data_IF_415722005192
#
_entry.id   IF_415722005192
#
_cell.length_a   1.000
_cell.length_b   1.000
_cell.length_c   1.000
_cell.angle_alpha   90.00
_cell.angle_beta   90.00
_cell.angle_gamma   90.00
#
_symmetry.space_group_name_H-M   'P 1'
#
loop_
_entity.id
_entity.type
_entity.pdbx_description
1 polymer ?
#
# COMPACT_ATOMS: atom_id res chain seq x y z
N UNK A 1 -2.53 -12.70 9.15
CA UNK A 1 -1.17 -12.03 9.46
C UNK A 1 -1.35 -11.35 8.30
N UNK A 2 -1.03 -11.86 6.42
CA UNK A 2 -1.10 -11.39 5.06
C UNK A 2 -2.39 -10.33 5.27
N UNK A 3 -3.34 -11.10 5.02
CA UNK A 3 -5.04 -9.63 4.90
C UNK A 3 -4.66 -8.57 5.79
N UNK A 4 -4.01 -8.48 7.22
CA UNK A 4 -3.99 -7.22 7.93
C UNK A 4 -2.83 -6.35 7.36
N UNK A 5 -1.73 -7.04 6.74
CA UNK A 5 -1.05 -6.27 5.97
C UNK A 5 -1.75 -5.98 4.89
N UNK A 6 -2.45 -6.47 4.02
CA UNK A 6 -3.09 -5.81 2.95
C UNK A 6 -3.78 -4.82 3.22
N UNK A 7 -4.70 -4.85 4.55
CA UNK A 7 -6.13 -3.74 4.58
C UNK A 7 -5.04 -2.51 5.61
N UNK A 8 -4.01 -2.56 6.06
CA UNK A 8 -3.14 -1.59 6.26
C UNK A 8 -2.57 -0.87 5.47
N UNK A 9 -1.90 -1.38 4.59
CA UNK A 9 -1.56 -0.66 2.96
C UNK A 9 -2.49 0.19 2.51
N UNK A 10 -4.20 0.01 2.60
CA UNK A 10 -4.88 0.93 1.81
C UNK A 10 -5.39 1.83 2.49
N UNK A 11 -5.47 1.42 4.62
CA UNK A 11 -5.69 2.51 5.19
C UNK A 11 -4.45 3.54 5.26
N UNK A 12 -2.68 3.15 4.50
CA UNK A 12 -1.70 3.69 4.64
C UNK A 12 -2.17 5.06 3.52
N UNK A 13 -2.51 4.50 2.27
CA UNK A 13 -2.41 4.72 1.50
C UNK A 13 -4.02 5.83 1.38
N UNK A 14 -4.85 5.47 1.46
CA UNK A 14 -5.76 6.20 1.92
C UNK A 14 -5.69 7.51 2.35
N UNK A 15 -5.29 7.39 3.90
CA UNK A 15 -4.93 8.39 4.63
C UNK A 15 -3.76 9.35 4.08
N UNK A 16 -2.86 9.14 3.23
CA UNK A 16 -1.55 9.80 2.70
C UNK A 16 -2.39 10.70 1.26
N UNK A 17 -2.89 9.76 0.85
CA UNK A 17 -3.52 10.54 -0.10
C UNK A 17 -4.76 11.73 0.10
N UNK A 18 -5.51 11.22 1.63
CA UNK A 18 -6.40 12.38 2.13
C UNK A 18 -5.15 13.90 2.78
N UNK A 19 -4.24 13.34 3.30
CA UNK A 19 -3.15 14.51 3.54
C UNK A 19 -2.25 15.04 2.67
N UNK A 20 -2.16 14.73 1.36
CA UNK A 20 -1.83 15.44 0.45
C UNK A 20 -2.82 16.41 -0.33
N UNK A 21 -4.35 15.52 -0.12
CA UNK A 21 -5.25 16.75 -0.20
C UNK A 21 -5.23 17.49 -0.03
N UNK A 22 -4.98 17.48 1.45
CA UNK A 22 -6.00 18.42 2.32
C UNK A 22 -4.37 19.87 2.90
N UNK A 23 -2.77 19.07 2.68
CA UNK A 23 -2.05 20.07 2.65
C UNK A 23 -1.69 20.99 1.35
N UNK A 24 -1.54 20.00 0.08
CA UNK A 24 -1.46 20.57 -0.82
C UNK A 24 -2.51 20.72 -2.28
N UNK A 25 -3.64 21.36 -1.53
CA UNK A 25 -5.08 21.97 -2.17
C UNK A 25 -4.59 22.54 -3.31
N UNK A 26 -3.30 23.48 -3.25
CA UNK A 26 -3.34 24.42 -4.59
C UNK A 26 -2.67 24.11 -5.58
N UNK A 27 -1.92 22.49 -5.57
CA UNK A 27 -1.25 21.86 -6.45
C UNK A 27 -2.08 20.60 -7.08
N UNK A 28 -3.41 20.86 -6.67
CA UNK A 28 -4.09 19.66 -7.53
C UNK A 28 -4.37 20.20 -8.62
N UNK A 29 -4.45 19.58 -9.96
CA UNK A 29 -4.84 19.94 -10.95
C UNK A 29 -5.97 18.98 -11.04
N UNK A 30 -6.57 19.12 -12.14
CA UNK A 30 -7.90 18.50 -13.01
C UNK A 30 -7.27 16.79 -13.06
N UNK A 31 -6.24 16.66 -13.16
CA UNK A 31 -5.80 14.96 -13.83
C UNK A 31 -5.45 14.52 -12.41
N UNK A 32 -4.91 15.26 -11.29
CA UNK A 32 -4.65 14.31 -10.11
C UNK A 32 -6.34 14.46 -9.89
N UNK A 33 -7.38 15.51 -9.77
CA UNK A 33 -8.41 14.93 -9.23
C UNK A 33 -8.77 13.93 -9.71
N UNK A 34 -8.83 13.31 -11.47
CA UNK A 34 -9.61 12.57 -11.73
C UNK A 34 -8.52 11.26 -10.84
N UNK A 35 -7.53 11.30 -10.89
CA UNK A 35 -6.57 10.41 -10.05
C UNK A 35 -7.66 9.66 -8.67
N UNK A 36 -7.09 10.66 -8.00
CA UNK A 36 -7.82 10.20 -6.70
C UNK A 36 -9.28 10.01 -6.64
N UNK A 37 -10.00 10.25 -7.66
CA UNK A 37 -11.60 9.66 -7.86
C UNK A 37 -10.96 8.31 -8.53
N UNK A 38 -10.32 7.94 -9.38
CA UNK A 38 -10.10 6.59 -8.99
C UNK A 38 -9.84 5.82 -8.37
N UNK A 39 -8.90 6.35 -7.72
CA UNK A 39 -8.36 5.52 -6.54
C UNK A 39 -9.34 4.70 -5.58
N UNK A 40 -10.10 6.36 -5.10
CA UNK A 40 -11.42 6.35 -4.11
C UNK A 40 -12.28 5.50 -4.29
N UNK A 41 -12.54 5.22 -5.72
CA UNK A 41 -13.52 4.32 -6.29
C UNK A 41 -13.25 2.92 -6.21
N UNK A 42 -12.23 2.86 -6.35
CA UNK A 42 -11.43 1.29 -6.54
C UNK A 42 -11.19 0.57 -4.45
N UNK A 43 -10.76 2.09 -4.21
CA UNK A 43 -10.76 1.78 -2.83
C UNK A 43 -11.87 1.36 -2.03
N UNK A 44 -13.37 2.17 -2.44
CA UNK A 44 -14.57 1.90 -1.99
C UNK A 44 -15.13 0.55 -2.57
N UNK A 45 -15.41 0.19 -3.81
CA UNK A 45 -15.06 -0.84 -4.58
C UNK A 45 -14.74 -2.40 -3.50
N UNK A 46 -13.00 -1.82 -3.41
CA UNK A 46 -12.94 -3.11 -2.70
C UNK A 46 -13.07 -3.26 -1.21
N UNK A 47 -13.41 -1.94 -0.73
CA UNK A 47 -14.09 -2.19 0.92
C UNK A 47 -15.61 -3.00 0.95
N UNK A 48 -16.34 -2.51 0.18
CA UNK A 48 -17.55 -3.25 -0.35
C UNK A 48 -17.26 -4.30 -0.92
N UNK A 49 -16.73 -4.93 -1.63
CA UNK A 49 -16.57 -6.21 -1.95
C UNK A 49 -16.23 -7.29 -1.24
N UNK A 50 -15.35 -6.80 -0.05
CA UNK A 50 -14.93 -7.12 0.84
C UNK A 50 -15.73 -7.85 2.15
N UNK A 51 -16.30 -7.07 2.53
CA UNK A 51 -17.81 -6.44 3.51
C UNK A 51 -18.49 -7.27 3.21
N UNK A 52 -19.12 -7.68 1.55
CA UNK A 52 -20.04 -8.48 0.88
C UNK A 52 -19.67 -9.74 0.64
N UNK A 53 -18.23 -10.27 0.88
CA UNK A 53 -17.96 -11.51 0.41
C UNK A 53 -17.95 -12.14 1.57
N UNK A 54 -17.70 -11.51 2.47
CA UNK A 54 -16.94 -12.30 3.95
C UNK A 54 -17.80 -13.62 4.45
N UNK A 55 -19.47 -13.08 3.79
CA UNK A 55 -20.19 -14.49 4.54
C UNK A 55 -20.24 -15.84 3.49
N UNK A 56 -19.37 -15.40 1.82
CA UNK A 56 -20.11 -16.40 1.47
C UNK A 56 -18.91 -17.00 0.45
N UNK A 57 -17.56 -16.69 1.32
CA UNK A 57 -16.27 -17.09 0.60
C UNK A 57 -15.91 -16.05 -0.27
N UNK A 58 -14.84 -15.39 -0.17
CA UNK A 58 -14.10 -14.46 -1.16
C UNK A 58 -13.79 -14.82 -1.90
N UNK A 59 -12.82 -16.18 -2.09
CA UNK A 59 -12.13 -16.40 -2.80
C UNK A 59 -13.49 -17.24 -3.78
N UNK A 60 -14.16 -18.01 -3.71
CA UNK A 60 -14.82 -18.46 -4.72
C UNK A 60 -15.86 -17.44 -5.37
N UNK A 61 -16.13 -16.24 -5.04
CA UNK A 61 -16.37 -15.16 -5.66
C UNK A 61 -15.39 -15.08 -6.54
N UNK A 62 -14.44 -14.68 -5.99
CA UNK A 62 -13.51 -13.80 -6.83
C UNK A 62 -13.33 -14.34 -7.88
N UNK A 63 -13.08 -16.08 -8.13
CA UNK A 63 -13.05 -16.81 -9.23
C UNK A 63 -14.50 -16.86 -9.87
N UNK A 64 -15.34 -17.18 -9.35
CA UNK A 64 -16.59 -16.61 -10.40
C UNK A 64 -16.36 -15.58 -11.08
N UNK A 65 -16.22 -14.19 -10.94
CA UNK A 65 -16.02 -13.19 -11.59
C UNK A 65 -15.26 -13.72 -12.62
N UNK A 66 -13.51 -14.01 -12.47
CA UNK A 66 -12.92 -14.19 -13.47
C UNK A 66 -13.19 -15.41 -14.11
N UNK A 67 -14.54 -16.62 -13.85
CA UNK A 67 -14.91 -17.29 -14.95
C UNK A 67 -16.23 -16.67 -16.08
N UNK A 68 -16.40 -15.61 -15.38
CA UNK A 68 -16.84 -14.35 -16.73
C UNK A 68 -16.19 -13.84 -18.15
N UNK A 69 -14.94 -14.15 -17.34
CA UNK A 69 -13.72 -13.82 -18.61
C UNK A 69 -13.24 -14.42 -19.76
N UNK A 70 -14.10 -15.01 -20.84
CA UNK A 70 -14.07 -16.37 -21.38
C UNK A 70 -12.92 -16.76 -22.06
N UNK A 71 -11.90 -15.89 -21.82
CA UNK A 71 -10.71 -16.05 -22.19
C UNK A 71 -9.62 -16.24 -20.94
N UNK A 72 -9.95 -16.47 -19.42
CA UNK A 72 -9.44 -16.63 -18.02
C UNK A 72 -9.89 -17.97 -17.64
N UNK A 73 -11.27 -18.04 -18.32
CA UNK A 73 -12.08 -18.95 -17.53
C UNK A 73 -11.62 -20.44 -17.25
N UNK A 74 -10.87 -21.31 -18.52
CA UNK A 74 -10.38 -22.65 -18.68
C UNK A 74 -9.34 -23.03 -17.33
N UNK A 75 -7.76 -21.74 -17.10
CA UNK A 75 -6.60 -21.72 -16.61
C UNK A 75 -7.59 -21.04 -15.35
N UNK A 76 -8.05 -20.33 -15.05
CA UNK A 76 -9.14 -20.12 -13.98
C UNK A 76 -9.42 -21.37 -13.08
N UNK A 77 -10.09 -21.93 -13.58
CA UNK A 77 -10.99 -23.34 -12.95
C UNK A 77 -10.18 -24.32 -12.64
N UNK A 78 -8.94 -24.62 -13.47
CA UNK A 78 -7.80 -25.67 -13.06
C UNK A 78 -7.40 -25.38 -11.64
N UNK A 79 -6.70 -23.60 -11.64
CA UNK A 79 -6.10 -23.40 -11.07
C UNK A 79 -6.71 -23.62 -9.75
N UNK A 80 -7.87 -22.96 -9.29
CA UNK A 80 -8.99 -23.23 -8.27
C UNK A 80 -9.18 -24.76 -7.87
N UNK A 81 -9.58 -25.70 -8.67
CA UNK A 81 -9.82 -27.12 -8.47
C UNK A 81 -7.89 -27.53 -7.99
N UNK A 82 -7.14 -27.36 -8.26
CA UNK A 82 -5.76 -27.92 -7.50
C UNK A 82 -5.49 -27.08 -6.24
N UNK A 83 -6.60 -25.83 -6.15
CA UNK A 83 -5.86 -25.41 -4.83
C UNK A 83 -7.02 -24.70 -3.69
N UNK A 84 -8.11 -26.12 -4.13
CA UNK A 84 -9.23 -25.39 -3.46
C UNK A 84 -9.39 -25.64 -1.86
N UNK A 85 -8.22 -26.74 -1.22
CA UNK A 85 -8.24 -26.79 0.24
C UNK A 85 -7.14 -25.99 0.63
N UNK A 86 -6.29 -25.08 0.11
CA UNK A 86 -5.49 -23.88 0.27
C UNK A 86 -6.61 -22.55 0.09
N UNK A 87 -7.79 -22.43 -0.53
CA UNK A 87 -8.64 -21.12 -0.66
C UNK A 87 -9.93 -21.51 0.61
N UNK A 88 -10.45 -22.89 0.68
CA UNK A 88 -11.02 -23.30 2.08
C UNK A 88 -10.21 -22.61 3.65
N UNK A 89 -8.69 -22.82 3.32
CA UNK A 89 -8.13 -22.50 4.65
C UNK A 89 -8.23 -21.10 4.50
N UNK A 90 -8.12 -20.14 3.46
CA UNK A 90 -8.36 -18.66 3.45
C UNK A 90 -9.24 -18.29 4.13
N UNK A 91 -10.61 -18.88 3.49
CA UNK A 91 -11.87 -18.12 4.06
C UNK A 91 -12.38 -18.51 5.09
N UNK A 92 -11.92 -20.13 5.94
CA UNK A 92 -12.15 -20.23 7.10
C UNK A 92 -11.14 -18.83 8.15
N UNK A 93 -10.43 -18.87 7.99
CA UNK A 93 -9.15 -17.78 8.38
C UNK A 93 -9.77 -16.62 8.11
N UNK A 94 -10.55 -16.06 7.03
CA UNK A 94 -11.00 -14.56 7.11
C UNK A 94 -12.71 -14.57 8.08
N UNK A 95 -13.17 -15.86 8.08
CA UNK A 95 -14.18 -16.11 8.67
C UNK A 95 -13.96 -15.91 10.29
N UNK A 96 -13.17 -16.39 10.52
CA UNK A 96 -12.56 -16.24 11.95
C UNK A 96 -12.21 -15.22 12.49
N UNK A 97 -11.42 -14.57 11.89
CA UNK A 97 -11.11 -12.86 11.84
C UNK A 97 -12.66 -11.66 12.12
N UNK A 98 -13.37 -12.04 11.18
CA UNK A 98 -14.86 -11.65 11.56
C UNK A 98 -15.66 -11.70 12.67
N UNK A 99 -15.55 -12.86 12.95
CA UNK A 99 -15.92 -13.82 14.45
C UNK A 99 -15.34 -13.01 15.40
N UNK A 100 -14.02 -12.60 15.61
CA UNK A 100 -13.19 -11.93 16.59
C UNK A 100 -12.87 -10.28 15.93
N UNK A 101 -13.84 -9.57 16.41
CA UNK A 101 -13.56 -8.04 15.69
C UNK A 101 -12.49 -7.02 16.66
N UNK A 102 -12.75 -7.37 17.90
CA UNK A 102 -11.63 -7.20 18.78
C UNK A 102 -9.95 -7.61 18.69
N UNK A 103 -10.13 -8.93 17.99
CA UNK A 103 -8.98 -9.11 17.07
C UNK A 103 -8.27 -8.81 16.18
N UNK A 104 -9.28 -8.62 14.83
CA UNK A 104 -9.19 -8.04 13.93
C UNK A 104 -8.84 -6.32 13.96
N UNK A 105 -9.66 -5.54 14.53
CA UNK A 105 -9.14 -4.19 14.71
C UNK A 105 -8.06 -3.89 15.53
N UNK A 106 -7.65 -4.70 16.64
CA UNK A 106 -6.41 -4.44 17.33
C UNK A 106 -5.45 -5.07 16.24
N UNK A 107 -5.49 -6.00 15.61
CA UNK A 107 -4.22 -6.57 14.79
C UNK A 107 -3.97 -5.32 13.72
N UNK A 108 -5.03 -5.00 13.49
CA UNK A 108 -5.24 -3.82 12.25
C UNK A 108 -4.56 -2.52 12.73
N UNK A 109 -4.88 -1.90 14.08
CA UNK A 109 -4.48 -0.82 14.34
C UNK A 109 -2.74 -0.63 14.75
N UNK A 110 -2.59 -2.00 14.96
CA UNK A 110 -0.95 -1.80 15.79
C UNK A 110 -0.06 -2.07 14.27
N UNK A 111 -0.78 -2.85 12.92
CA UNK A 111 0.14 -2.81 11.64
C UNK A 111 0.07 -1.40 11.13
N UNK A 112 -1.20 -1.01 11.46
CA UNK A 112 -1.50 0.79 10.75
C UNK A 112 -0.57 1.24 11.54
N UNK A 113 -0.90 1.66 13.06
CA UNK A 113 0.52 2.76 13.93
C UNK A 113 1.55 2.25 13.59
N UNK A 114 2.31 1.12 13.55
CA UNK A 114 3.50 0.42 12.88
C UNK A 114 3.73 1.56 11.56
N UNK A 115 2.83 1.26 10.88
CA UNK A 115 2.73 1.99 9.58
C UNK A 115 3.47 3.52 9.34
N UNK A 116 2.40 4.46 10.55
CA UNK A 116 2.02 6.03 10.70
C UNK A 116 3.93 6.04 11.43
N UNK A 117 4.58 5.16 12.39
CA UNK A 117 5.91 5.59 12.84
C UNK A 117 6.50 5.28 12.13
N UNK A 118 6.75 4.45 10.95
CA UNK A 118 7.41 4.02 9.49
C UNK A 118 7.67 5.69 8.68
N UNK A 119 6.33 6.60 9.07
CA UNK A 119 6.68 7.81 8.20
C UNK A 119 7.71 8.91 8.97
N UNK A 120 7.88 8.71 10.25
CA UNK A 120 8.71 9.12 10.76
C UNK A 120 10.25 9.33 10.17
N UNK A 121 10.83 8.02 10.05
CA UNK A 121 12.07 7.63 8.76
C UNK A 121 11.70 8.84 7.62
N UNK A 122 10.59 8.76 6.68
CA UNK A 122 10.89 9.69 6.07
C UNK A 122 11.20 11.46 6.39
N UNK A 123 10.24 11.82 7.11
CA UNK A 123 10.80 13.05 8.21
C UNK A 123 11.94 13.24 8.72
N UNK A 124 12.27 12.45 9.12
CA UNK A 124 13.90 12.35 9.95
C UNK A 124 15.09 12.51 8.54
N UNK A 125 14.91 12.23 7.62
CA UNK A 125 15.48 11.85 6.14
C UNK A 125 15.73 13.10 5.22
N UNK A 126 14.21 13.81 5.34
CA UNK A 126 14.17 15.21 4.29
C UNK A 126 15.00 16.18 5.61
N UNK A 127 14.57 16.25 6.88
CA UNK A 127 15.34 17.06 8.02
C UNK A 127 17.08 17.03 7.68
N UNK A 128 17.76 15.74 7.61
CA UNK A 128 18.78 15.18 7.53
C UNK A 128 19.74 16.16 5.82
N UNK A 129 18.81 16.27 5.09
CA UNK A 129 19.22 16.59 3.61
C UNK A 129 18.68 17.97 3.76
N UNK A 130 18.56 18.77 5.12
CA UNK A 130 18.50 20.16 5.15
C UNK A 130 16.91 21.16 4.11
N UNK A 131 15.78 20.13 3.90
CA UNK A 131 14.67 20.88 3.78
C UNK A 131 13.83 21.25 4.72
N UNK A 132 13.94 22.45 4.83
CA UNK A 132 13.31 23.00 5.75
C UNK A 132 11.74 23.70 5.21
N UNK A 133 11.18 22.94 6.18
CA UNK A 133 9.31 23.27 6.24
C UNK A 133 8.78 21.63 6.05
N UNK A 134 9.96 20.92 6.23
CA UNK A 134 9.44 19.14 6.07
C UNK A 134 8.53 18.84 7.26
N UNK A 135 7.72 18.70 7.05
CA UNK A 135 6.43 18.37 8.25
C UNK A 135 6.36 16.40 8.57
N UNK A 136 5.92 15.78 9.54
CA UNK A 136 5.56 14.44 9.88
C UNK A 136 4.54 13.73 8.12
N UNK A 137 3.56 14.83 8.20
CA UNK A 137 2.61 14.51 7.46
C UNK A 137 3.29 14.62 5.67
N UNK A 138 4.68 15.02 5.69
CA UNK A 138 4.95 15.00 4.25
C UNK A 138 5.63 14.00 4.21
N UNK A 139 6.48 13.09 5.32
CA UNK A 139 7.01 11.90 5.59
C UNK A 139 5.80 10.57 5.44
N UNK A 140 4.56 11.38 5.81
CA UNK A 140 3.12 10.18 5.67
C UNK A 140 2.91 9.88 3.91
N UNK A 141 2.53 11.28 3.31
CA UNK A 141 2.62 11.41 2.13
C UNK A 141 3.44 10.16 1.16
N UNK A 142 5.03 10.92 0.97
CA UNK A 142 5.84 10.14 0.61
C UNK A 142 5.85 8.64 1.19
N UNK A 143 5.84 8.33 2.22
CA UNK A 143 5.84 6.60 2.11
C UNK A 143 4.56 6.06 1.54
N UNK A 144 3.21 6.42 1.64
CA UNK A 144 2.05 6.23 1.14
C UNK A 144 2.43 6.11 -0.37
N UNK A 145 2.88 7.30 -1.01
CA UNK A 145 3.15 7.38 -2.17
C UNK A 145 3.87 6.17 -2.99
N UNK A 146 5.21 6.07 -2.06
CA UNK A 146 6.25 4.85 -2.11
C UNK A 146 5.61 3.49 -2.33
N UNK A 147 5.53 3.12 -1.14
CA UNK A 147 4.29 1.96 -0.81
C UNK A 147 3.22 1.74 -2.11
N UNK A 148 2.06 2.49 -2.43
CA UNK A 148 1.33 2.66 -3.44
C UNK A 148 2.16 2.12 -4.81
N UNK A 149 3.22 2.90 -4.99
CA UNK A 149 4.07 2.45 -6.69
C UNK A 149 4.85 1.15 -6.59
N UNK A 150 5.47 0.83 -4.96
CA UNK A 150 6.19 -0.34 -4.87
C UNK A 150 5.21 -1.62 -4.80
N UNK A 151 3.45 -1.82 -4.34
CA UNK A 151 2.92 -2.41 -4.86
C UNK A 151 2.41 -2.40 -5.87
N UNK A 152 1.69 -1.36 -6.80
CA UNK A 152 1.48 -1.22 -8.22
C UNK A 152 2.37 -2.35 -9.03
N UNK A 153 4.07 -1.86 -9.26
CA UNK A 153 4.81 -2.32 -9.41
C UNK A 153 5.67 -3.78 -8.83
N UNK A 154 4.71 -4.41 -8.26
CA UNK A 154 4.74 -5.89 -7.53
C UNK A 154 5.77 -7.04 -8.51
N UNK A 155 5.04 -6.62 -10.12
CA UNK A 155 6.34 -7.75 -10.58
C UNK A 155 7.63 -7.37 -10.53
N UNK A 156 8.04 -6.09 -10.80
CA UNK A 156 9.70 -5.90 -10.69
C UNK A 156 10.33 -6.55 -8.94
N UNK A 157 11.66 -7.21 -9.18
CA UNK A 157 12.20 -7.97 -8.64
C UNK A 157 12.73 -6.60 -7.34
N UNK A 158 12.34 -7.50 -6.32
CA UNK A 158 12.52 -6.58 -5.27
C UNK A 158 12.20 -4.83 -5.24
N UNK A 159 11.45 -4.61 -6.09
CA UNK A 159 10.66 -3.12 -6.23
C UNK A 159 12.05 -2.21 -6.91
N UNK A 160 12.87 -2.75 -7.53
CA UNK A 160 14.19 -2.25 -7.26
C UNK A 160 13.22 -0.71 -8.80
N UNK A 161 13.73 0.45 -8.96
CA UNK A 161 13.06 1.22 -9.85
C UNK A 161 12.26 2.07 -9.19
N UNK A 162 10.60 1.12 -8.70
CA UNK A 162 9.58 1.60 -8.71
C UNK A 162 9.91 2.65 -7.43
N UNK A 163 10.68 2.02 -6.00
CA UNK A 163 10.75 2.80 -5.37
C UNK A 163 11.51 4.56 -5.45
N UNK A 164 12.49 4.16 -6.59
CA UNK A 164 13.32 5.31 -6.53
C UNK A 164 12.46 6.37 -7.60
N UNK A 165 11.98 5.73 -8.13
CA UNK A 165 11.37 6.49 -9.63
C UNK A 165 10.10 7.37 -8.70
N UNK A 166 9.58 6.49 -7.95
CA UNK A 166 8.46 7.07 -6.84
C UNK A 166 8.58 8.74 -5.96
N UNK A 167 10.10 7.85 -5.53
CA UNK A 167 11.00 9.32 -4.92
C UNK A 167 11.02 10.74 -5.56
N UNK A 168 11.86 10.21 -6.66
CA UNK A 168 12.20 11.18 -7.45
C UNK A 168 11.36 11.96 -8.24
N UNK A 169 9.83 11.39 -8.09
CA UNK A 169 8.46 12.10 -8.44
C UNK A 169 8.31 13.18 -7.35
N UNK A 170 7.70 12.12 -6.59
CA UNK A 170 7.48 12.88 -4.98
C UNK A 170 7.88 13.55 -4.23
N UNK A 171 9.00 13.66 -3.95
CA UNK A 171 9.55 14.37 -3.32
C UNK A 171 10.18 15.87 -4.26
N UNK A 172 10.22 16.15 -4.82
CA UNK A 172 10.12 18.00 -5.83
C UNK A 172 8.59 18.25 -5.72
N UNK A 173 7.60 17.27 -5.80
CA UNK A 173 6.47 17.47 -6.31
C UNK A 173 5.68 18.36 -4.88
N UNK A 174 6.27 18.29 -3.72
CA UNK A 174 6.29 18.28 -2.37
C UNK A 174 7.33 19.52 -1.93
N UNK A 175 8.14 19.50 -2.12
CA UNK A 175 9.31 20.64 -2.44
C UNK A 175 9.97 21.31 -3.54
N UNK A 176 9.25 22.50 -4.13
CA UNK A 176 9.73 23.04 -5.45
C UNK A 176 10.99 23.72 -4.92
N UNK A 177 11.71 22.96 -5.81
CA UNK A 177 13.42 23.61 -5.71
C UNK A 177 13.86 22.58 -5.63
N UNK A 178 13.41 21.44 -4.85
CA UNK A 178 14.20 20.13 -4.56
C UNK A 178 14.51 19.49 -5.84
N UNK A 179 15.65 18.85 -6.25
CA UNK A 179 15.78 18.45 -7.85
C UNK A 179 15.35 16.65 -7.14
N UNK A 180 14.95 16.08 -8.60
CA UNK A 180 14.67 14.51 -8.07
C UNK A 180 16.01 14.01 -7.57
N UNK A 181 17.09 13.78 -8.20
CA UNK A 181 18.42 13.81 -7.24
C UNK A 181 18.09 13.59 -5.55
N UNK A 182 17.55 14.30 -4.68
CA UNK A 182 17.33 14.54 -3.51
C UNK A 182 16.44 13.05 -3.22
N UNK A 183 14.96 12.83 -4.25
CA UNK A 183 14.48 12.13 -3.63
C UNK A 183 15.16 10.35 -3.86
N UNK A 184 15.79 10.29 -5.12
CA UNK A 184 16.86 8.89 -5.42
C UNK A 184 17.23 8.84 -3.98
N UNK A 185 18.26 9.79 -3.39
CA UNK A 185 19.52 9.74 -2.33
C UNK A 185 18.61 9.23 -0.75
N UNK A 186 17.10 10.01 -0.63
CA UNK A 186 16.37 9.18 0.09
C UNK A 186 15.37 7.27 -0.25
N UNK A 187 15.46 7.68 -1.10
CA UNK A 187 15.57 5.77 -1.38
C UNK A 187 16.37 5.22 -1.27
N UNK A 188 17.59 5.82 -1.40
CA UNK A 188 19.56 4.39 -0.78
C UNK A 188 19.70 4.64 0.69
N UNK A 189 18.70 6.06 1.59
CA UNK A 189 19.17 5.33 3.20
C UNK A 189 18.10 4.47 3.31
N UNK A 190 16.81 4.55 3.00
CA UNK A 190 15.84 3.52 3.27
C UNK A 190 16.10 2.05 3.25
N UNK A 191 16.66 1.99 1.60
CA UNK A 191 17.91 0.87 1.59
C UNK A 191 18.73 0.49 2.50
N UNK A 192 19.75 1.40 2.92
CA UNK A 192 20.80 1.11 3.86
C UNK A 192 20.43 0.09 5.28
N UNK A 193 19.03 1.10 5.30
CA UNK A 193 18.34 0.77 6.87
C UNK A 193 17.91 -0.49 6.44
N UNK A 194 17.29 -1.41 5.56
CA UNK A 194 16.83 -2.19 4.89
C UNK A 194 17.54 -3.43 5.10
N UNK A 195 19.03 -3.64 4.51
CA UNK A 195 20.15 -3.94 4.50
C UNK A 195 20.50 -4.01 5.76
N UNK A 196 20.77 -3.15 6.69
CA UNK A 196 21.17 -3.83 8.10
C UNK A 196 20.36 -4.11 8.87
N UNK A 197 18.87 -3.77 9.09
CA UNK A 197 17.88 -4.97 9.61
C UNK A 197 18.25 -6.39 8.97
N UNK A 198 18.32 -6.87 7.25
CA UNK A 198 18.65 -7.94 7.41
C UNK A 198 19.75 -8.69 7.62
N UNK A 199 20.63 -8.18 7.74
CA UNK A 199 22.35 -8.45 8.50
C UNK A 199 21.67 -8.64 9.86
N UNK A 200 21.50 -7.93 10.86
CA UNK A 200 21.09 -8.21 12.18
C UNK A 200 20.12 -9.29 12.32
N UNK A 201 19.12 -9.63 11.35
CA UNK A 201 18.09 -10.54 11.85
C UNK A 201 18.76 -12.63 11.03
N UNK A 202 19.53 -11.86 10.64
CA UNK A 202 20.51 -13.16 10.21
C UNK A 202 21.88 -14.07 11.12
N UNK A 203 22.06 -12.87 12.13
CA UNK A 203 23.08 -13.08 12.76
C UNK A 203 22.39 -13.27 14.36
#
# INVERSE_FOLDING_TARGET
YSMMHVFSHFFLWTTALLAFVIAHFDVMTTWLWTLFAIFLTVFVAAAVFFSYSYKHGIIARLFRLLFFVPLLRRPARRFYERHAAAFDTIDANIRFLYEHPRQLWGSLAAEYLGRLLNSFEFYFILLAFGISGANFVDGLIILGFSSLMGNLLFFLPMQIGAREGSLAVIVPLLFPGVGQAIGIYVSFYTRIREIFWIVVGVL
#
